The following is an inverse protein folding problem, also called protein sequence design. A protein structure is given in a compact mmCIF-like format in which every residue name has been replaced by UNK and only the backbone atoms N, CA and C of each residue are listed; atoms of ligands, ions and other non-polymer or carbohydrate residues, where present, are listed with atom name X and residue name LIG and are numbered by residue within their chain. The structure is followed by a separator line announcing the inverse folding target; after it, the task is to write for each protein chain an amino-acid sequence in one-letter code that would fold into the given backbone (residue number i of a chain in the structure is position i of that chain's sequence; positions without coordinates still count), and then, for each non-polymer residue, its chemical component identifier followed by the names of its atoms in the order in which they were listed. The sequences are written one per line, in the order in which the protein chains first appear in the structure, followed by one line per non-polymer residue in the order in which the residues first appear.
data_IF_514044075847
#
_entry.id   IF_514044075847
#
_cell.length_a   1.000
_cell.length_b   1.000
_cell.length_c   1.000
_cell.angle_alpha   90.00
_cell.angle_beta   90.00
_cell.angle_gamma   90.00
#
_symmetry.space_group_name_H-M   'P 1'
#
loop_
_entity.id
_entity.type
_entity.pdbx_description
1 polymer ?
#
# COMPACT_ATOMS: atom_id res chain seq x y z
N UNK A 1 -15.27 -8.71 -7.55
CA UNK A 1 -16.14 -8.77 -6.17
C UNK A 1 -15.36 -6.76 -5.77
N UNK A 2 -16.70 -6.40 -4.99
CA UNK A 2 -16.26 -4.77 -5.30
C UNK A 2 -16.01 -4.72 -3.70
N UNK A 3 -15.29 -3.58 -2.99
CA UNK A 3 -15.39 -2.96 -1.52
C UNK A 3 -15.41 -1.05 -1.65
N UNK A 4 -16.01 -0.39 -0.80
CA UNK A 4 -15.53 0.81 -0.88
C UNK A 4 -15.23 0.94 0.53
N UNK A 5 -14.34 2.12 0.66
CA UNK A 5 -13.65 2.69 1.95
C UNK A 5 -13.63 4.04 1.64
N UNK A 6 -13.01 4.47 2.94
CA UNK A 6 -12.51 5.85 2.80
C UNK A 6 -11.30 6.14 2.12
N UNK A 7 -11.29 7.33 1.40
CA UNK A 7 -10.24 7.76 0.16
C UNK A 7 -9.40 8.54 1.34
N UNK A 8 -7.93 8.41 0.70
CA UNK A 8 -6.42 9.05 1.58
C UNK A 8 -6.07 9.65 0.80
N UNK A 9 -5.22 9.08 -0.51
CA UNK A 9 -4.81 9.47 -2.05
C UNK A 9 -5.48 9.15 -2.89
N UNK A 10 -5.42 10.64 -3.83
CA UNK A 10 -6.24 10.37 -5.18
C UNK A 10 -5.16 9.52 -5.90
N UNK A 11 -5.77 9.22 -7.17
CA UNK A 11 -5.68 8.38 -8.32
C UNK A 11 -5.92 7.23 -8.31
N UNK A 12 -5.78 6.54 -9.28
CA UNK A 12 -6.21 4.77 -9.89
C UNK A 12 -4.90 4.17 -9.84
N UNK A 13 -5.03 3.04 -9.26
CA UNK A 13 -3.64 1.89 -9.66
C UNK A 13 -4.39 0.60 -9.48
N UNK A 14 -3.55 0.07 -10.23
CA UNK A 14 -4.02 -1.58 -10.55
C UNK A 14 -2.87 -2.08 -10.64
N UNK A 15 -2.85 -3.85 -10.34
CA UNK A 15 -1.83 -4.76 -9.89
C UNK A 15 -2.37 -5.47 -9.42
N UNK A 16 -1.29 -6.98 -9.34
CA UNK A 16 -1.14 -7.89 -8.29
C UNK A 16 -1.66 -7.65 -6.43
N UNK A 17 -2.27 -8.26 -6.32
CA UNK A 17 -2.91 -7.83 -5.17
C UNK A 17 -1.21 -8.91 -3.60
N UNK A 18 -0.71 -8.00 -3.37
CA UNK A 18 0.38 -8.26 -2.27
C UNK A 18 -0.52 -7.87 -0.62
N UNK A 19 -1.08 -8.87 -0.37
CA UNK A 19 -1.94 -8.79 1.18
C UNK A 19 -0.51 -9.20 2.01
N UNK A 20 -1.29 -8.67 3.24
CA UNK A 20 -0.34 -9.23 4.63
C UNK A 20 -1.33 -8.57 6.09
N UNK A 21 -1.01 -9.45 6.86
CA UNK A 21 -1.87 -9.14 8.12
C UNK A 21 -1.16 -8.44 9.10
N UNK A 22 0.31 -8.88 8.64
CA UNK A 22 1.54 -7.91 9.91
C UNK A 22 1.73 -6.08 8.95
N UNK A 23 1.92 -5.84 9.87
CA UNK A 23 2.11 -4.11 9.81
C UNK A 23 3.73 -4.16 8.96
N UNK A 24 3.62 -2.90 7.63
CA UNK A 24 4.60 -2.84 7.11
C UNK A 24 5.48 -1.53 7.71
N UNK A 25 6.93 -1.19 8.26
CA UNK A 25 7.66 -0.57 8.32
C UNK A 25 8.13 0.08 6.75
N UNK A 26 7.91 0.97 6.60
CA UNK A 26 8.56 1.47 5.35
C UNK A 26 9.97 2.57 5.89
N UNK A 27 10.30 2.87 7.28
CA UNK A 27 11.29 3.00 7.37
C UNK A 27 12.43 1.25 8.38
N UNK A 28 13.31 1.17 7.46
CA UNK A 28 14.25 0.26 7.05
C UNK A 28 13.78 -1.38 6.97
N UNK A 29 12.34 -0.97 6.48
CA UNK A 29 11.76 -2.80 6.72
C UNK A 29 11.77 -3.16 4.77
N UNK A 30 11.48 -1.44 4.35
CA UNK A 30 11.57 -1.67 2.41
C UNK A 30 12.94 -1.06 2.24
N UNK A 31 13.55 -1.35 1.23
CA UNK A 31 14.39 -1.09 0.06
C UNK A 31 13.98 0.33 -0.75
N UNK A 32 14.26 1.74 -0.41
CA UNK A 32 13.85 2.29 -1.47
C UNK A 32 14.30 2.31 -2.90
N UNK A 33 15.39 1.63 -2.77
CA UNK A 33 16.10 1.93 -4.32
C UNK A 33 15.03 0.15 -5.42
N UNK A 34 15.14 -0.47 -4.49
CA UNK A 34 14.12 -1.72 -5.30
C UNK A 34 13.16 -2.32 -5.24
N UNK A 35 12.61 -1.22 -4.10
CA UNK A 35 10.95 -1.62 -3.80
C UNK A 35 10.58 -3.12 -3.01
N UNK A 36 12.11 -4.00 -2.64
CA UNK A 36 12.15 -4.95 -1.60
C UNK A 36 12.10 -4.65 -0.15
N UNK A 37 11.04 -5.90 0.43
CA UNK A 37 10.71 -6.14 1.42
C UNK A 37 11.63 -6.81 1.79
N UNK A 38 12.90 -5.98 3.08
CA UNK A 38 14.29 -5.82 3.47
C UNK A 38 14.31 -6.79 5.12
N UNK A 39 12.82 -6.27 5.78
CA UNK A 39 12.62 -6.89 6.88
C UNK A 39 12.73 -8.68 7.21
N UNK A 40 13.42 -9.11 7.90
CA UNK A 40 13.73 -10.45 7.93
C UNK A 40 12.35 -11.17 9.04
N UNK A 41 11.73 -10.52 9.69
CA UNK A 41 10.64 -10.93 10.24
C UNK A 41 9.23 -10.82 9.55
N UNK A 42 9.35 -10.00 8.75
CA UNK A 42 8.20 -10.12 7.83
C UNK A 42 8.14 -10.89 7.28
N UNK A 43 6.81 -11.67 7.26
CA UNK A 43 6.41 -12.45 6.32
C UNK A 43 6.44 -12.37 4.65
N UNK A 44 6.70 -11.31 4.29
CA UNK A 44 6.77 -10.68 2.59
C UNK A 44 8.11 -10.50 2.34
N UNK A 45 9.21 -11.08 3.53
CA UNK A 45 10.54 -11.04 3.47
C UNK A 45 10.66 -11.49 1.78
N UNK A 46 11.81 -10.02 1.37
CA UNK A 46 12.09 -10.58 -0.19
C UNK A 46 11.25 -10.45 -1.28
N UNK A 47 10.18 -10.79 -1.05
CA UNK A 47 8.80 -9.79 -2.13
C UNK A 47 8.80 -8.33 -2.37
N UNK A 48 9.03 -7.90 -3.66
CA UNK A 48 8.81 -6.55 -4.12
C UNK A 48 7.49 -6.15 -3.95
N UNK A 49 7.10 -5.08 -3.88
CA UNK A 49 5.95 -4.07 -3.62
C UNK A 49 5.87 -3.08 -5.00
N UNK A 50 6.68 -2.93 -5.78
CA UNK A 50 6.46 -2.13 -7.12
C UNK A 50 5.44 -2.76 -7.69
N UNK A 51 4.68 -1.56 -8.25
CA UNK A 51 3.88 -2.39 -9.37
C UNK A 51 2.17 -2.88 -8.67
N UNK A 52 2.60 -3.29 -7.41
CA UNK A 52 1.51 -4.18 -7.15
C UNK A 52 0.48 -3.37 -6.32
N UNK A 53 -0.73 -4.15 -5.83
CA UNK A 53 -1.86 -3.22 -4.75
C UNK A 53 -1.02 -3.90 -3.41
N UNK A 54 -0.81 -3.17 -2.69
CA UNK A 54 -0.15 -3.40 -1.32
C UNK A 54 -1.08 -3.23 -0.28
N UNK A 55 -1.49 -4.51 0.42
CA UNK A 55 -2.29 -4.32 0.97
C UNK A 55 -2.05 -4.94 2.93
N UNK A 56 -1.74 -3.97 3.89
CA UNK A 56 -1.86 -4.52 5.18
C UNK A 56 -2.01 -3.54 6.39
N UNK A 57 -2.82 -4.03 7.62
CA UNK A 57 -3.51 -3.47 8.23
C UNK A 57 -3.01 -1.74 8.83
N UNK A 58 -2.40 -1.22 8.91
CA UNK A 58 -1.29 -0.04 9.22
C UNK A 58 0.33 -0.23 9.21
N UNK A 59 0.65 0.99 8.89
CA UNK A 59 1.91 1.16 8.94
C UNK A 59 2.93 1.11 10.62
N UNK A 60 4.51 0.74 10.44
CA UNK A 60 4.88 0.74 11.60
C UNK A 60 6.06 1.97 11.54
N UNK A 61 5.71 2.80 12.47
CA UNK A 61 6.92 3.82 12.51
C UNK A 61 6.53 5.42 12.10
N UNK A 62 7.25 6.55 13.13
CA UNK A 62 6.53 7.22 13.30
C UNK A 62 6.77 8.48 13.12
N UNK A 63 7.48 8.28 12.16
CA UNK A 63 8.74 9.76 11.24
C UNK A 63 9.31 10.25 10.04
N UNK A 64 9.86 9.36 9.37
CA UNK A 64 10.76 9.02 8.40
C UNK A 64 10.39 7.81 7.34
N UNK A 65 9.10 7.74 7.80
CA UNK A 65 8.42 6.34 6.36
C UNK A 65 8.21 7.19 5.19
N UNK A 66 7.50 8.52 5.59
CA UNK A 66 7.22 9.05 4.30
C UNK A 66 7.46 9.41 3.22
N UNK A 67 9.41 10.06 3.66
CA UNK A 67 10.02 10.15 2.75
C UNK A 67 10.43 8.92 2.19
N UNK A 68 10.21 7.62 2.69
CA UNK A 68 10.88 6.55 1.79
C UNK A 68 10.33 6.44 0.98
N UNK A 69 8.83 5.99 1.22
CA UNK A 69 7.34 6.07 0.32
C UNK A 69 8.08 7.55 -1.23
N UNK A 70 8.19 8.31 -0.93
CA UNK A 70 8.62 9.10 -1.69
C UNK A 70 9.97 8.87 -2.39
N UNK A 71 10.76 7.96 -1.60
CA UNK A 71 11.89 7.92 -2.79
C UNK A 71 11.47 7.00 -3.80
N UNK A 72 10.83 5.55 -2.78
CA UNK A 72 10.23 4.55 -4.03
C UNK A 72 9.54 5.17 -5.24
N UNK A 73 8.68 5.94 -4.95
CA UNK A 73 7.55 6.62 -6.07
C UNK A 73 9.14 7.33 -7.22
N UNK A 74 9.60 7.86 -6.34
CA UNK A 74 10.91 8.89 -7.39
C UNK A 74 11.54 7.92 -8.22
N UNK A 75 11.97 6.39 -7.58
CA UNK A 75 12.31 5.47 -8.12
C UNK A 75 12.04 4.44 -9.10
N UNK A 76 10.60 4.95 -9.17
CA UNK A 76 9.85 3.84 -10.13
C UNK A 76 9.67 2.69 -9.31
N UNK A 77 9.74 2.49 -7.98
CA UNK A 77 9.67 0.83 -7.37
C UNK A 77 8.64 1.18 -6.22
N UNK A 78 7.59 1.79 -6.17
CA UNK A 78 6.62 2.28 -5.71
C UNK A 78 5.32 1.20 -6.16
N UNK A 79 4.69 0.78 -4.42
CA UNK A 79 3.14 -0.33 -5.15
C UNK A 79 2.31 0.78 -6.10
N UNK A 80 1.80 -0.18 -7.03
CA UNK A 80 0.86 0.72 -7.68
C UNK A 80 -0.56 1.54 -6.84
N UNK A 81 -1.29 0.65 -5.67
CA UNK A 81 -1.92 1.50 -4.47
C UNK A 81 -1.70 0.68 -3.13
N UNK A 82 -2.20 1.19 -2.49
CA UNK A 82 -1.99 0.82 -1.17
C UNK A 82 -3.66 0.62 -0.63
N UNK A 83 -3.81 -0.25 0.98
CA UNK A 83 -4.96 -0.21 1.32
C UNK A 83 -4.51 -0.36 2.56
N UNK A 84 -5.17 0.06 3.28
CA UNK A 84 -5.17 -0.01 4.75
C UNK A 84 -6.44 -0.49 5.68
N UNK A 85 -6.31 -0.90 7.04
CA UNK A 85 -7.68 -1.51 7.36
C UNK A 85 -7.54 0.18 8.35
N UNK A 86 -6.62 0.58 8.80
CA UNK A 86 -6.61 1.68 9.50
C UNK A 86 -5.27 2.99 9.09
N UNK A 87 -5.32 3.50 8.41
CA UNK A 87 -4.29 4.84 7.79
C UNK A 87 -3.83 5.10 9.14
N UNK A 88 -2.23 5.34 9.55
CA UNK A 88 -2.23 6.31 10.42
C UNK A 88 -1.64 7.57 9.45
N UNK A 89 -1.63 8.72 10.20
CA UNK A 89 -1.01 10.13 9.74
C UNK A 89 0.05 10.34 8.60
N UNK A 90 1.54 9.41 9.32
CA UNK A 90 2.44 9.63 8.53
C UNK A 90 2.34 8.52 6.97
N UNK A 91 1.79 7.24 7.21
CA UNK A 91 1.56 6.63 5.88
C UNK A 91 0.96 7.59 5.07
N UNK A 92 -0.83 8.05 5.30
CA UNK A 92 -1.15 9.26 4.40
C UNK A 92 -0.49 10.39 3.80
N UNK A 93 0.41 10.85 4.14
CA UNK A 93 0.86 11.96 3.94
C UNK A 93 2.16 11.93 2.85
N UNK A 94 3.00 9.87 3.32
CA UNK A 94 3.88 9.35 2.50
C UNK A 94 3.27 9.44 0.85
N UNK A 95 1.88 8.86 1.02
CA UNK A 95 1.20 8.40 -0.40
C UNK A 95 0.82 9.27 -1.17
N UNK A 96 0.59 10.73 -0.24
CA UNK A 96 -0.20 11.34 -0.95
C UNK A 96 1.06 12.51 -1.54
N UNK A 97 1.87 12.76 -1.11
CA UNK A 97 2.81 13.24 -1.39
C UNK A 97 4.11 12.48 -2.62
N UNK A 98 3.97 10.90 -2.67
CA UNK A 98 4.59 10.19 -3.35
C UNK A 98 3.37 10.00 -4.71
N UNK A 99 1.97 10.58 -4.89
CA UNK A 99 1.07 9.94 -5.53
C UNK A 99 0.48 8.78 -5.69
N UNK A 100 0.83 7.74 -4.64
CA UNK A 100 0.36 6.67 -4.33
C UNK A 100 -0.74 6.59 -4.31
N UNK A 101 -2.18 5.99 -5.02
CA UNK A 101 -4.03 5.71 -4.43
C UNK A 101 -3.99 5.56 -3.22
N UNK A 102 -4.62 5.98 -2.48
CA UNK A 102 -4.70 5.04 -1.37
C UNK A 102 -6.16 5.21 -0.51
N UNK A 103 -6.77 4.10 -0.05
CA UNK A 103 -8.03 3.92 0.15
C UNK A 103 -7.59 3.07 2.07
N UNK A 104 -8.78 3.40 3.11
CA UNK A 104 -8.59 2.88 4.12
C UNK A 104 -9.92 2.44 4.77
N UNK A 105 -10.22 1.89 5.71
CA UNK A 105 -11.68 1.29 6.67
C UNK A 105 -12.30 0.73 5.44
N UNK A 106 -12.25 -0.39 4.80
CA UNK A 106 -12.88 -1.07 3.91
C UNK A 106 -14.00 -1.27 4.44
N UNK A 107 -15.26 -1.35 3.84
CA UNK A 107 -16.41 -1.95 4.52
C UNK A 107 -16.51 -3.78 4.45
N UNK A 108 -15.32 -4.29 4.16
CA UNK A 108 -15.27 -5.52 4.02
C UNK A 108 -13.92 -5.79 4.43
N UNK A 109 -13.22 -7.59 4.20
CA UNK A 109 -12.10 -7.26 4.96
C UNK A 109 -11.14 -7.45 3.45
N UNK A 110 -10.08 -6.47 3.10
CA UNK A 110 -8.74 -6.88 2.16
C UNK A 110 -8.07 -8.08 2.11
N UNK A 111 -8.39 -9.11 2.66
CA UNK A 111 -8.32 -10.42 2.87
C UNK A 111 -8.88 -11.81 1.78
N UNK A 112 -9.86 -10.56 1.46
CA UNK A 112 -11.34 -11.47 0.64
C UNK A 112 -10.72 -11.23 -0.86
N UNK A 113 -10.12 -10.39 -1.63
CA UNK A 113 -9.19 -9.62 -2.16
C UNK A 113 -8.56 -10.80 -3.22
N UNK A 114 -8.28 -11.32 -4.27
CA UNK A 114 -7.15 -11.83 -4.75
C UNK A 114 -7.11 -11.47 -6.69
N UNK A 115 -5.97 -12.17 -6.82
CA UNK A 115 -5.44 -11.55 -8.21
C UNK A 115 -5.50 -9.98 -8.29
N UNK A 116 -5.61 -9.76 -9.32
CA UNK A 116 -5.42 -8.38 -9.95
C UNK A 116 -6.85 -7.41 -9.27
N UNK A 117 -6.03 -6.57 -8.71
CA UNK A 117 -7.07 -5.27 -7.91
C UNK A 117 -6.61 -3.89 -8.38
N UNK A 118 -7.44 -3.50 -8.54
CA UNK A 118 -7.93 -1.61 -8.73
C UNK A 118 -8.68 -1.19 -7.86
N UNK A 119 -7.70 -0.21 -7.02
CA UNK A 119 -8.02 0.86 -6.17
C UNK A 119 -8.18 2.19 -6.66
N UNK A 120 -9.14 2.68 -6.60
CA UNK A 120 -9.55 4.32 -7.10
C UNK A 120 -9.55 5.08 -5.63
N UNK A 121 -8.66 5.71 -5.31
CA UNK A 121 -8.58 6.52 -4.64
C UNK A 121 -9.44 7.92 -4.30
N UNK A 122 -9.69 8.10 -5.97
CA UNK A 122 -10.61 9.13 -5.64
C UNK A 122 -12.16 9.17 -5.25
N UNK A 123 -12.78 7.65 -5.79
CA UNK A 123 -14.13 7.03 -4.99
C UNK A 123 -13.85 6.50 -3.96
N UNK A 124 -12.84 6.11 -3.37
CA UNK A 124 -12.59 5.33 -2.15
C UNK A 124 -13.26 3.33 -2.69
N UNK A 125 -13.37 3.42 -3.91
CA UNK A 125 -13.54 2.06 -4.50
C UNK A 125 -12.54 1.11 -4.90
N UNK A 126 -12.20 -0.16 -4.44
CA UNK A 126 -11.66 -1.09 -4.24
C UNK A 126 -11.87 -2.48 -4.91
N UNK A 127 -11.76 -2.96 -6.20
CA UNK A 127 -12.26 -3.96 -7.11
C UNK A 127 -10.75 -4.89 -7.29
N UNK A 128 -11.73 -6.18 -7.34
CA UNK A 128 -10.77 -7.38 -8.04
C UNK A 128 -11.54 -8.04 -9.05
N UNK A 129 -10.65 -8.38 -10.12
CA UNK A 129 -11.29 -8.80 -11.42
C UNK A 129 -11.42 -10.24 -11.25
N UNK A 130 -12.22 -10.85 -11.78
CA UNK A 130 -12.09 -12.42 -11.28
C UNK A 130 -11.45 -13.23 -12.68
#
# INVERSE_FOLDING_TARGET
MTLTGRSISKGVGTGELLYTDTPISFLGGVDAKTGIIIDQKHPLHGKTIAGKVLAFPYGKGSTVGSYVMYGLAKNNVAPAAIINTECETIIAIGAIISGIPMVDRLNGDAAQLSGVVTVNGDTGEVSAAQ
#
